data_IF_370838347739
#
_entry.id   IF_370838347739
#
_cell.length_a   1.000
_cell.length_b   1.000
_cell.length_c   1.000
_cell.angle_alpha   90.00
_cell.angle_beta   90.00
_cell.angle_gamma   90.00
#
_symmetry.space_group_name_H-M   'P 1'
#
loop_
_entity.id
_entity.type
_entity.pdbx_description
1 polymer ?
#
# COMPACT_ATOMS: atom_id res chain seq x y z
N UNK A 1 -15.10 -13.30 -4.54
CA UNK A 1 -14.77 -11.52 -5.25
C UNK A 1 -13.29 -11.18 -4.95
N UNK A 2 -12.14 -11.35 -5.70
CA UNK A 2 -10.92 -11.12 -5.19
C UNK A 2 -10.67 -9.41 -4.62
N UNK A 3 -9.59 -9.13 -3.38
CA UNK A 3 -10.15 -7.86 -3.26
C UNK A 3 -9.31 -7.14 -4.50
N UNK A 4 -10.03 -6.04 -5.07
CA UNK A 4 -8.88 -5.68 -6.22
C UNK A 4 -7.98 -4.59 -5.65
N UNK A 5 -8.06 -4.32 -4.21
CA UNK A 5 -7.20 -3.19 -3.73
C UNK A 5 -6.47 -3.96 -2.21
N UNK A 6 -6.16 -5.34 -2.46
CA UNK A 6 -5.24 -6.05 -1.87
C UNK A 6 -4.14 -7.24 -2.15
N UNK A 7 -3.14 -6.70 -1.77
CA UNK A 7 -2.16 -7.67 -2.46
C UNK A 7 -1.17 -8.38 -1.24
N UNK A 8 -0.63 -9.36 -0.90
CA UNK A 8 0.45 -9.70 -0.21
C UNK A 8 1.79 -10.01 -0.62
N UNK A 9 2.81 -9.19 -0.12
CA UNK A 9 3.96 -9.19 -1.22
C UNK A 9 5.35 -8.98 0.33
N UNK A 10 6.17 -10.25 0.13
CA UNK A 10 7.00 -10.40 1.07
C UNK A 10 6.51 -10.34 2.87
N UNK A 11 5.27 -11.43 2.71
CA UNK A 11 4.63 -11.28 4.39
C UNK A 11 4.42 -10.22 4.51
N UNK A 12 4.11 -9.51 3.94
CA UNK A 12 3.09 -8.04 4.08
C UNK A 12 2.16 -8.15 3.51
N UNK A 13 0.66 -7.49 4.29
CA UNK A 13 -0.44 -7.53 3.58
C UNK A 13 -0.49 -6.11 2.81
N UNK A 14 -1.00 -5.64 1.32
CA UNK A 14 -1.06 -3.95 1.81
C UNK A 14 -2.57 -3.97 0.99
N UNK A 15 -2.97 -3.05 1.57
CA UNK A 15 -4.32 -2.49 1.79
C UNK A 15 -4.43 -1.17 0.95
N UNK A 16 -4.19 -0.89 -0.26
CA UNK A 16 -4.12 0.41 -1.43
C UNK A 16 -5.60 0.68 -1.72
N UNK A 17 -6.54 0.46 -1.24
CA UNK A 17 -8.21 1.04 -1.03
C UNK A 17 -8.07 2.48 -1.71
N UNK A 18 -8.46 3.14 -2.44
CA UNK A 18 -8.80 4.72 -2.53
C UNK A 18 -9.93 4.87 -2.19
N UNK A 19 -9.61 6.38 -1.23
CA UNK A 19 -10.75 7.02 -0.86
C UNK A 19 -11.24 8.06 -1.66
N UNK A 20 -12.48 7.87 -1.84
CA UNK A 20 -13.28 9.28 -2.52
C UNK A 20 -12.67 10.69 -2.13
N UNK A 21 -12.45 11.36 -2.89
CA UNK A 21 -12.44 12.95 -2.31
C UNK A 21 -13.34 13.42 -2.18
N UNK A 22 -13.63 14.52 -1.44
CA UNK A 22 -14.72 15.16 -1.60
C UNK A 22 -15.18 16.08 -2.43
N UNK A 23 -13.88 16.82 -3.12
CA UNK A 23 -14.17 17.44 -4.42
C UNK A 23 -14.13 16.65 -5.89
N UNK A 24 -14.58 15.42 -5.79
CA UNK A 24 -14.50 14.31 -6.87
C UNK A 24 -13.23 13.57 -7.01
N UNK A 25 -13.07 12.74 -7.90
CA UNK A 25 -11.92 11.43 -7.97
C UNK A 25 -11.78 11.38 -6.64
N UNK A 26 -10.60 10.38 -6.69
CA UNK A 26 -10.09 9.69 -5.51
C UNK A 26 -8.74 10.08 -5.22
N UNK A 27 -8.32 9.84 -3.17
CA UNK A 27 -7.03 9.43 -3.44
C UNK A 27 -6.90 8.13 -2.83
N UNK A 28 -5.13 8.37 -2.65
CA UNK A 28 -4.01 7.13 -2.82
C UNK A 28 -4.30 7.15 -1.21
N UNK A 29 -4.23 5.57 -0.94
CA UNK A 29 -4.44 5.42 0.71
C UNK A 29 -3.81 3.95 1.04
N UNK A 30 -2.71 4.23 1.50
CA UNK A 30 -1.70 2.93 1.70
C UNK A 30 -1.90 2.39 3.50
N UNK A 31 -2.30 1.14 3.41
CA UNK A 31 -2.01 0.41 5.02
C UNK A 31 -1.37 -0.88 4.80
N UNK A 32 -0.17 -1.36 5.32
CA UNK A 32 0.47 -2.31 5.21
C UNK A 32 0.43 -2.71 6.92
N UNK A 33 -0.18 -4.44 6.94
CA UNK A 33 -0.10 -5.24 7.94
C UNK A 33 1.27 -6.20 7.69
N UNK A 34 1.94 -6.79 8.63
CA UNK A 34 3.08 -7.34 9.02
C UNK A 34 2.76 -8.25 10.19
N UNK A 35 2.29 -9.51 9.55
CA UNK A 35 2.01 -10.71 10.82
C UNK A 35 3.32 -11.61 11.30
N UNK A 36 3.77 -12.09 12.31
CA UNK A 36 4.39 -12.96 12.53
C UNK A 36 4.46 -13.46 13.89
N UNK A 37 4.03 -14.97 14.03
CA UNK A 37 3.98 -15.53 15.29
C UNK A 37 2.31 -14.60 15.84
N UNK A 38 2.38 -14.73 17.05
CA UNK A 38 1.54 -14.18 17.58
C UNK A 38 1.29 -12.45 17.29
N UNK A 39 1.65 -11.93 16.79
CA UNK A 39 2.33 -10.32 16.72
C UNK A 39 1.44 -9.78 15.39
N UNK A 40 0.74 -8.57 15.44
CA UNK A 40 0.49 -8.04 14.35
C UNK A 40 0.79 -6.49 13.91
N UNK A 41 1.59 -6.11 12.88
CA UNK A 41 1.51 -4.91 12.96
C UNK A 41 1.40 -3.95 12.02
N UNK A 42 0.97 -2.92 11.99
CA UNK A 42 -0.21 -2.59 11.19
C UNK A 42 0.39 -1.03 10.92
N UNK A 43 0.73 -0.79 9.61
CA UNK A 43 1.26 0.45 9.20
C UNK A 43 0.49 1.52 8.52
N UNK A 44 0.43 2.82 8.81
CA UNK A 44 -0.13 3.60 7.54
C UNK A 44 1.01 4.34 7.22
N UNK A 45 1.03 4.35 5.81
CA UNK A 45 1.64 4.93 4.90
C UNK A 45 1.48 5.88 4.09
N UNK A 46 2.53 7.19 4.38
CA UNK A 46 1.52 8.33 4.02
C UNK A 46 2.23 8.23 2.37
N UNK A 47 1.29 8.29 1.61
CA UNK A 47 1.24 7.55 -0.27
C UNK A 47 1.27 9.64 -0.86
N UNK A 48 1.25 10.75 0.01
CA UNK A 48 1.01 11.68 -0.37
C UNK A 48 -0.63 12.29 -0.47
N UNK A 49 -0.88 13.45 -1.03
CA UNK A 49 -2.30 13.84 -1.28
C UNK A 49 -3.01 14.19 -2.76
N UNK A 50 -2.16 13.86 -3.44
CA UNK A 50 -2.54 14.21 -4.78
C UNK A 50 -4.33 13.46 -5.34
N UNK A 51 -5.11 13.68 -5.80
CA UNK A 51 -6.48 13.52 -6.03
C UNK A 51 -6.42 13.19 -7.63
N UNK A 52 -6.46 11.79 -7.94
CA UNK A 52 -6.82 10.94 -9.25
C UNK A 52 -8.21 11.01 -9.87
N UNK A 53 -8.36 10.96 -10.92
CA UNK A 53 -9.91 10.85 -11.48
C UNK A 53 -9.96 9.47 -11.70
N UNK A 54 -9.94 8.32 -11.65
CA UNK A 54 -10.15 7.11 -11.25
C UNK A 54 -9.78 6.47 -10.23
N UNK A 55 -10.27 5.61 -9.43
CA UNK A 55 -9.66 4.65 -8.53
C UNK A 55 -9.02 3.87 -8.81
N UNK A 56 -8.67 3.64 -10.45
CA UNK A 56 -7.57 2.22 -10.31
C UNK A 56 -6.32 3.22 -10.42
N UNK A 57 -6.27 4.86 -10.60
CA UNK A 57 -5.21 5.32 -10.36
C UNK A 57 -4.58 5.36 -9.09
N UNK A 58 -5.41 6.17 -8.03
CA UNK A 58 -4.81 6.16 -6.93
C UNK A 58 -4.78 4.68 -6.24
N UNK A 59 -5.06 3.77 -6.48
CA UNK A 59 -4.69 2.42 -6.37
C UNK A 59 -3.44 1.99 -6.68
N UNK A 60 -2.68 2.22 -7.42
CA UNK A 60 -2.15 1.82 -8.30
C UNK A 60 -0.60 2.57 -8.18
N UNK A 61 -1.05 4.00 -7.60
CA UNK A 61 0.12 4.63 -7.16
C UNK A 61 -0.01 4.34 -5.15
N UNK A 62 -0.69 3.91 -4.64
CA UNK A 62 -0.72 3.13 -3.00
C UNK A 62 0.10 2.05 -3.43
N UNK A 63 -0.24 1.60 -4.19
CA UNK A 63 0.28 0.30 -4.72
C UNK A 63 1.90 0.12 -4.90
N UNK A 64 2.13 0.59 -5.77
CA UNK A 64 3.41 0.52 -6.13
C UNK A 64 4.37 1.39 -4.23
N UNK A 65 3.34 2.56 -3.79
CA UNK A 65 4.19 3.26 -2.54
C UNK A 65 4.21 2.15 -1.97
N UNK A 66 3.87 1.17 -1.78
CA UNK A 66 3.47 -0.34 -0.96
C UNK A 66 4.60 -1.01 -1.26
N UNK A 67 5.01 -1.33 -2.66
CA UNK A 67 5.52 -2.40 -2.48
C UNK A 67 6.91 -1.56 -2.68
N UNK A 68 7.45 -0.07 -2.50
CA UNK A 68 8.81 0.33 -3.03
C UNK A 68 9.23 0.14 -1.30
N UNK A 69 7.55 0.65 -0.02
CA UNK A 69 7.72 0.34 1.40
C UNK A 69 8.53 -0.67 1.84
N UNK A 70 7.66 -1.73 1.34
CA UNK A 70 8.01 -3.01 1.76
C UNK A 70 9.61 -3.39 1.13
N UNK A 71 10.10 -3.58 -0.21
CA UNK A 71 11.27 -3.49 -0.25
C UNK A 71 12.73 -2.61 0.15
N UNK A 72 12.17 -1.68 0.76
CA UNK A 72 13.26 -0.94 1.27
C UNK A 72 13.04 -1.16 2.94
N UNK A 73 12.00 -2.08 3.40
CA UNK A 73 11.76 -2.53 4.78
C UNK A 73 12.79 -3.61 4.87
N UNK A 74 12.69 -4.51 3.84
CA UNK A 74 12.69 -5.89 3.87
C UNK A 74 14.07 -6.07 2.97
N UNK A 75 14.35 -5.36 2.03
CA UNK A 75 15.25 -5.70 0.89
C UNK A 75 16.67 -5.40 1.28
N UNK A 76 16.90 -5.08 2.92
CA UNK A 76 18.54 -4.65 2.18
C UNK A 76 19.38 -5.45 2.53
N UNK A 77 18.69 -6.54 2.66
CA UNK A 77 19.77 -7.93 3.00
C UNK A 77 20.15 -8.25 1.26
N UNK A 78 18.56 -8.33 0.00
CA UNK A 78 18.70 -8.29 -1.22
C UNK A 78 19.91 -6.78 -1.84
N UNK A 79 19.64 -5.83 -1.56
CA UNK A 79 20.56 -4.71 -1.92
C UNK A 79 21.67 -4.81 -1.03
N UNK A 80 22.31 -5.54 -0.22
CA UNK A 80 23.43 -5.37 0.57
C UNK A 80 24.57 -6.70 -0.11
N UNK A 81 23.76 -7.56 -0.84
CA UNK A 81 24.36 -8.79 -1.21
C UNK A 81 25.21 -8.57 -2.47
#
# INVERSE_FOLDING_TARGET
MPDAFHESYRGHELDFTPRPSAGGGFTARLQVVHSFGAHRDQFSVDVGSTVFAQAEQAALHARQAGLKWVDERTGHEGASA
#
